data_IF_552850715588
#
_entry.id   IF_552850715588
#
_cell.length_a   1.000
_cell.length_b   1.000
_cell.length_c   1.000
_cell.angle_alpha   90.00
_cell.angle_beta   90.00
_cell.angle_gamma   90.00
#
_symmetry.space_group_name_H-M   'P 1'
#
loop_
_entity.id
_entity.type
_entity.pdbx_description
1 polymer ?
#
# COMPACT_ATOMS: atom_id res chain seq x y z
N UNK A 1 -17.12 2.24 -24.91
CA UNK A 1 -17.29 3.00 -24.18
C UNK A 1 -17.75 3.42 -22.84
N UNK A 2 -19.40 2.78 -22.68
CA UNK A 2 -20.08 2.16 -21.37
C UNK A 2 -18.80 1.23 -20.44
N UNK A 3 -18.52 0.25 -21.18
CA UNK A 3 -17.83 -0.67 -19.98
C UNK A 3 -16.41 -0.05 -19.06
N UNK A 4 -15.79 1.16 -19.60
CA UNK A 4 -14.91 1.90 -19.76
C UNK A 4 -15.16 2.98 -18.06
N UNK A 5 -16.54 3.46 -18.28
CA UNK A 5 -17.03 3.96 -17.34
C UNK A 5 -17.47 2.96 -16.01
N UNK A 6 -18.04 1.65 -16.79
CA UNK A 6 -18.27 1.11 -15.48
C UNK A 6 -16.78 0.14 -14.66
N UNK A 7 -15.68 -0.04 -15.40
CA UNK A 7 -14.71 -0.13 -14.91
C UNK A 7 -13.96 0.98 -13.77
N UNK A 8 -14.18 2.16 -14.21
CA UNK A 8 -13.30 3.46 -14.00
C UNK A 8 -14.52 3.24 -12.11
N UNK A 9 -15.72 3.10 -12.21
CA UNK A 9 -16.76 3.45 -10.89
C UNK A 9 -16.64 1.81 -10.31
N UNK A 10 -16.40 1.07 -10.75
CA UNK A 10 -15.87 -0.22 -9.96
C UNK A 10 -14.23 -0.11 -9.11
N UNK A 11 -13.63 0.32 -9.91
CA UNK A 11 -12.26 0.56 -9.68
C UNK A 11 -11.97 1.71 -8.20
N UNK A 12 -13.00 2.79 -8.20
CA UNK A 12 -13.18 3.92 -7.65
C UNK A 12 -14.24 3.52 -6.67
N UNK A 13 -14.97 2.28 -6.56
CA UNK A 13 -15.71 1.51 -5.55
C UNK A 13 -14.95 1.13 -4.46
N UNK A 14 -14.21 0.14 -5.17
CA UNK A 14 -13.00 -0.71 -4.53
C UNK A 14 -12.22 0.08 -3.78
N UNK A 15 -11.69 1.16 -4.20
CA UNK A 15 -10.75 2.31 -3.92
C UNK A 15 -11.25 2.67 -2.33
N UNK A 16 -12.98 2.97 -2.76
CA UNK A 16 -13.36 3.71 -1.39
C UNK A 16 -13.92 2.92 -0.47
N UNK A 17 -14.54 1.34 -0.70
CA UNK A 17 -15.10 0.23 -0.29
C UNK A 17 -13.97 -0.47 0.52
N UNK A 18 -12.25 0.12 0.13
CA UNK A 18 -11.48 -0.48 0.78
C UNK A 18 -11.10 0.62 2.08
N UNK A 19 -12.11 0.79 3.13
CA UNK A 19 -12.50 1.08 4.24
C UNK A 19 -10.90 0.75 4.84
N UNK A 20 -10.14 0.60 5.36
CA UNK A 20 -8.87 0.89 6.16
C UNK A 20 -9.06 -0.34 7.26
N UNK A 21 -8.73 -1.97 7.13
CA UNK A 21 -8.80 -2.41 7.84
C UNK A 21 -6.76 -2.45 8.21
N UNK A 22 -6.78 -1.66 9.05
CA UNK A 22 -5.56 -1.62 9.36
C UNK A 22 -5.39 -1.12 10.49
N UNK A 23 -6.42 -1.14 11.83
CA UNK A 23 -6.78 -1.14 13.21
C UNK A 23 -5.37 -2.21 13.63
N UNK A 24 -4.58 -2.42 13.39
CA UNK A 24 -3.80 -3.14 14.30
C UNK A 24 -3.15 -2.34 15.33
N UNK A 25 -3.00 -2.53 16.55
CA UNK A 25 -2.67 -1.87 17.83
C UNK A 25 -1.38 -1.53 17.92
N UNK A 26 -1.24 -0.35 17.55
CA UNK A 26 0.13 0.25 18.31
C UNK A 26 0.94 -0.30 19.17
N UNK A 27 1.47 -1.35 18.84
CA UNK A 27 2.23 -2.28 19.90
C UNK A 27 4.02 -2.15 19.57
N UNK A 28 4.66 -1.21 19.84
CA UNK A 28 5.91 -1.30 20.35
C UNK A 28 7.06 -2.06 19.20
N UNK A 29 8.25 -0.70 18.73
CA UNK A 29 9.17 -1.25 18.21
C UNK A 29 9.64 -1.77 17.00
N UNK A 30 8.46 -1.53 15.82
CA UNK A 30 8.79 -2.24 14.35
C UNK A 30 8.58 -1.17 13.88
N UNK A 31 9.90 0.26 14.11
CA UNK A 31 9.89 1.11 12.87
C UNK A 31 10.08 0.49 11.40
N UNK A 32 10.25 -0.61 10.69
CA UNK A 32 9.51 -1.47 9.62
C UNK A 32 8.60 -1.63 9.10
N UNK A 33 7.64 -2.12 10.29
CA UNK A 33 6.38 -2.62 9.43
C UNK A 33 5.79 -0.96 9.32
N UNK A 34 5.96 0.24 9.87
CA UNK A 34 5.31 1.16 10.20
C UNK A 34 5.95 1.83 8.35
N UNK A 35 7.29 1.66 7.71
CA UNK A 35 7.77 2.05 6.55
C UNK A 35 6.93 1.23 5.28
N UNK A 36 6.63 -0.08 5.53
CA UNK A 36 5.76 -0.98 4.10
C UNK A 36 4.73 -0.69 4.35
N UNK A 37 4.28 -0.52 5.21
CA UNK A 37 2.42 0.11 5.56
C UNK A 37 2.32 1.38 5.15
N UNK A 38 3.26 2.84 5.10
CA UNK A 38 2.99 3.86 4.39
C UNK A 38 3.67 3.97 3.00
N UNK A 39 4.61 2.62 2.87
CA UNK A 39 4.77 2.42 0.93
C UNK A 39 3.62 1.96 0.57
N UNK A 40 2.93 0.67 1.13
CA UNK A 40 1.65 0.37 0.69
C UNK A 40 0.52 1.68 0.37
N UNK A 41 0.63 2.29 1.05
CA UNK A 41 -0.38 3.22 1.10
C UNK A 41 -0.13 4.27 -0.09
N UNK A 42 0.84 4.62 -0.18
CA UNK A 42 1.38 5.41 -1.65
C UNK A 42 0.98 4.85 -2.61
N UNK A 43 1.55 3.62 -2.73
CA UNK A 43 0.98 2.80 -4.33
C UNK A 43 -0.55 2.97 -4.14
N UNK A 44 -1.36 2.65 -3.19
CA UNK A 44 -2.24 1.99 -3.58
C UNK A 44 -3.33 3.32 -3.74
N UNK A 45 -2.81 4.85 -3.21
CA UNK A 45 -3.13 6.20 -4.03
C UNK A 45 -2.39 7.04 -5.26
N UNK A 46 -1.81 5.44 -6.13
CA UNK A 46 -1.01 5.85 -6.97
C UNK A 46 -0.08 6.60 -7.14
N UNK A 47 0.68 7.69 -6.00
CA UNK A 47 1.87 8.60 -5.77
C UNK A 47 2.89 7.79 -6.65
N UNK A 48 3.08 6.44 -6.56
CA UNK A 48 4.40 5.45 -6.78
C UNK A 48 3.91 4.37 -7.42
N UNK A 49 4.89 4.11 -8.93
CA UNK A 49 4.48 2.92 -9.79
C UNK A 49 4.91 2.08 -8.95
N UNK A 50 4.34 0.57 -9.76
CA UNK A 50 4.45 -0.49 -9.09
C UNK A 50 5.97 -0.83 -9.25
N UNK A 51 7.38 -0.21 -10.13
CA UNK A 51 8.22 -0.75 -9.74
C UNK A 51 8.97 0.27 -9.02
N UNK A 52 8.78 1.01 -8.44
CA UNK A 52 9.30 1.80 -7.58
C UNK A 52 8.92 1.06 -6.31
N UNK A 53 7.54 0.21 -5.92
CA UNK A 53 6.97 0.41 -5.02
C UNK A 53 7.88 -1.64 -4.63
N UNK A 54 8.17 -1.33 -5.55
CA UNK A 54 9.20 -2.67 -5.43
C UNK A 54 10.56 -2.88 -4.76
N UNK A 55 10.97 -2.03 -5.34
CA UNK A 55 12.37 -1.44 -5.19
C UNK A 55 12.63 -1.02 -3.73
N UNK A 56 11.59 -0.10 -3.84
CA UNK A 56 11.39 0.27 -1.46
C UNK A 56 11.11 -0.81 -0.74
N UNK A 57 10.26 -1.85 -1.37
CA UNK A 57 9.60 -2.54 -0.20
C UNK A 57 10.90 -3.72 -0.28
N UNK A 58 11.57 -4.59 -1.31
CA UNK A 58 13.09 -5.15 -1.13
C UNK A 58 14.12 -4.19 -0.15
N UNK A 59 14.13 -3.09 -0.18
CA UNK A 59 15.47 -2.40 0.67
C UNK A 59 14.90 -2.48 2.20
N UNK A 60 13.22 -2.21 2.60
CA UNK A 60 12.88 -2.38 3.37
C UNK A 60 12.73 -3.82 4.13
N UNK A 61 12.40 -4.54 3.44
CA UNK A 61 12.39 -6.33 3.94
C UNK A 61 13.70 -6.20 4.42
N UNK A 62 15.06 -6.36 3.12
CA UNK A 62 16.06 -6.51 3.56
C UNK A 62 17.20 -5.89 5.02
N UNK A 63 16.67 -4.59 4.92
CA UNK A 63 16.66 -3.81 5.80
C UNK A 63 16.42 -4.93 7.63
N UNK A 64 15.17 -5.62 7.24
CA UNK A 64 14.28 -6.67 8.80
C UNK A 64 15.79 -7.31 9.08
N UNK A 65 16.05 -8.07 7.63
CA UNK A 65 16.83 -9.66 7.82
C UNK A 65 17.86 -9.04 8.21
N UNK A 66 18.16 -8.20 8.29
CA UNK A 66 19.82 -8.15 8.65
C UNK A 66 19.81 -7.18 10.08
N UNK A 67 18.51 -7.28 10.71
CA UNK A 67 18.45 -7.05 12.37
C UNK A 67 18.38 -8.18 13.37
#
# INVERSE_FOLDING_TARGET
MFFIFILICLIAYFSYHHDKHGCLPYQGNNRTQNALDILRERYARGEINSEEFNERKKILEEGVIRK
#
